data_IF_899352784274
#
_entry.id   IF_899352784274
#
_cell.length_a   1.000
_cell.length_b   1.000
_cell.length_c   1.000
_cell.angle_alpha   90.00
_cell.angle_beta   90.00
_cell.angle_gamma   90.00
#
_symmetry.space_group_name_H-M   'P 1'
#
loop_
_entity.id
_entity.type
_entity.pdbx_description
1 polymer ?
#
# COMPACT_ATOMS: atom_id res chain seq x y z
N UNK A 1 26.64 -1.08 24.18
CA UNK A 1 25.30 -0.33 23.56
C UNK A 1 25.86 0.29 22.27
N UNK A 2 24.93 -0.87 21.05
CA UNK A 2 25.48 -0.05 19.72
C UNK A 2 23.94 0.15 19.58
N UNK A 3 24.21 1.46 18.70
CA UNK A 3 23.26 1.99 18.18
C UNK A 3 22.97 1.88 16.46
N UNK A 4 21.55 1.38 16.38
CA UNK A 4 21.19 0.91 14.93
C UNK A 4 20.79 2.51 13.95
N UNK A 5 21.33 2.29 13.41
CA UNK A 5 20.85 3.59 12.23
C UNK A 5 20.07 2.79 10.88
N UNK A 6 18.83 3.22 10.48
CA UNK A 6 18.35 2.75 9.53
C UNK A 6 19.17 3.16 7.79
N UNK A 7 19.60 2.51 7.22
CA UNK A 7 20.08 3.08 5.68
C UNK A 7 19.14 2.85 4.84
N UNK A 8 19.15 4.00 3.77
CA UNK A 8 18.27 4.14 2.78
C UNK A 8 18.17 3.00 1.46
N UNK A 9 17.51 2.03 1.48
CA UNK A 9 17.53 1.06 0.53
C UNK A 9 18.04 1.28 -0.71
N UNK A 10 17.83 2.36 -1.17
CA UNK A 10 17.81 2.68 -2.66
C UNK A 10 19.28 3.01 -3.17
N UNK A 11 19.79 3.59 -1.55
CA UNK A 11 20.98 4.37 -1.81
C UNK A 11 22.59 3.10 -1.49
N UNK A 12 21.74 1.73 -1.05
CA UNK A 12 22.77 0.33 -0.09
C UNK A 12 23.03 -0.11 -1.80
N UNK A 13 24.37 -0.57 -2.15
CA UNK A 13 24.59 -1.44 -3.10
C UNK A 13 24.59 -2.81 -2.49
N UNK A 14 24.30 -4.00 -3.00
CA UNK A 14 24.34 -5.34 -2.61
C UNK A 14 25.08 -6.05 -3.46
N UNK A 15 26.04 -6.51 -2.92
CA UNK A 15 27.49 -7.68 -3.87
C UNK A 15 27.81 -8.72 -3.44
N UNK A 16 27.85 -9.86 -4.23
CA UNK A 16 28.26 -10.83 -3.48
C UNK A 16 30.27 -10.89 -3.72
N UNK A 17 30.57 -11.32 -2.87
CA UNK A 17 32.21 -11.62 -2.49
C UNK A 17 32.58 -12.62 -2.97
N UNK A 18 32.11 -13.78 -2.61
CA UNK A 18 31.82 -15.19 -3.83
C UNK A 18 31.14 -15.41 -4.49
N UNK A 19 30.85 -16.38 -5.22
CA UNK A 19 30.32 -17.15 -6.18
C UNK A 19 29.10 -18.41 -6.37
N UNK A 20 29.81 -18.53 -4.86
CA UNK A 20 28.63 -19.52 -3.99
C UNK A 20 26.81 -18.82 -3.88
N UNK A 21 25.86 -19.25 -4.59
CA UNK A 21 25.22 -19.13 -4.36
C UNK A 21 24.23 -19.35 -3.20
N UNK A 22 24.43 -20.54 -2.86
CA UNK A 22 23.99 -21.50 -2.08
C UNK A 22 24.27 -20.92 -0.28
N UNK A 23 25.82 -20.48 -0.57
CA UNK A 23 25.76 -19.73 0.77
C UNK A 23 26.54 -18.51 0.58
N UNK A 24 25.98 -17.04 0.10
CA UNK A 24 26.18 -15.82 -0.23
C UNK A 24 26.95 -14.73 0.73
N UNK A 25 28.17 -14.68 0.47
CA UNK A 25 29.37 -13.63 1.74
C UNK A 25 28.56 -12.22 1.04
N UNK A 26 27.48 -11.52 1.54
CA UNK A 26 27.13 -10.51 0.76
C UNK A 26 27.93 -9.30 1.20
N UNK A 27 28.21 -8.26 0.90
CA UNK A 27 28.92 -7.16 0.84
C UNK A 27 28.37 -6.38 0.28
N UNK A 28 28.20 -4.94 1.91
CA UNK A 28 27.48 -4.06 1.09
C UNK A 28 28.15 -2.07 0.96
N UNK A 29 27.66 -1.55 0.13
CA UNK A 29 28.15 -0.09 -0.20
C UNK A 29 27.18 0.82 0.38
N UNK A 30 27.53 1.66 0.97
CA UNK A 30 26.59 2.78 1.14
C UNK A 30 28.30 3.80 1.50
N UNK A 31 27.84 5.35 1.04
CA UNK A 31 28.22 6.51 0.85
C UNK A 31 29.91 6.23 0.66
N UNK A 32 30.39 5.87 -0.08
CA UNK A 32 31.66 4.87 -0.51
C UNK A 32 32.52 3.98 0.79
N UNK A 33 31.50 3.46 1.38
CA UNK A 33 32.11 2.89 2.46
C UNK A 33 31.53 1.10 2.14
N UNK A 34 32.19 0.21 2.49
CA UNK A 34 31.97 -1.27 2.38
C UNK A 34 31.89 -1.45 3.77
N UNK A 35 30.59 -2.80 3.73
CA UNK A 35 30.22 -3.18 4.72
C UNK A 35 30.33 -4.57 4.71
N UNK A 36 30.04 -5.59 6.31
CA UNK A 36 29.75 -6.75 5.58
C UNK A 36 28.63 -7.18 6.34
N UNK A 37 27.99 -8.44 6.33
CA UNK A 37 27.33 -8.99 6.95
C UNK A 37 26.73 -9.42 8.36
N UNK A 38 28.31 -9.00 8.92
CA UNK A 38 28.40 -8.39 10.36
C UNK A 38 27.83 -6.90 10.53
N UNK A 39 27.85 -6.45 10.02
CA UNK A 39 27.88 -4.73 10.07
C UNK A 39 26.84 -4.70 9.73
N UNK A 40 25.37 -5.13 9.17
CA UNK A 40 24.60 -4.65 7.85
C UNK A 40 23.36 -5.76 8.43
N UNK A 41 22.44 -5.46 8.88
CA UNK A 41 21.21 -6.60 9.31
C UNK A 41 20.21 -6.09 8.06
N UNK A 42 20.15 -6.99 7.22
CA UNK A 42 19.84 -7.10 5.72
C UNK A 42 17.92 -7.75 6.00
N UNK A 43 17.37 -6.66 5.88
CA UNK A 43 15.71 -7.38 6.15
C UNK A 43 15.33 -7.49 5.01
N UNK A 44 14.89 -8.69 4.65
CA UNK A 44 14.24 -9.29 3.21
C UNK A 44 12.88 -9.51 3.49
N UNK A 45 12.33 -8.99 2.77
CA UNK A 45 10.46 -9.27 2.31
C UNK A 45 10.69 -9.70 1.14
N UNK A 46 9.64 -10.92 0.88
CA UNK A 46 9.44 -11.84 -0.50
C UNK A 46 10.90 -12.34 -0.61
N UNK A 47 11.56 -13.02 -0.46
CA UNK A 47 13.15 -13.43 -0.95
C UNK A 47 12.78 -14.65 -1.88
N UNK A 48 13.46 -13.78 -3.30
CA UNK A 48 13.43 -14.75 -4.27
C UNK A 48 14.50 -15.19 -4.33
N UNK A 49 15.11 -16.44 -4.79
CA UNK A 49 15.59 -17.50 -4.80
C UNK A 49 16.42 -17.00 -6.18
N UNK A 50 18.05 -16.25 -5.63
CA UNK A 50 18.97 -15.80 -6.83
C UNK A 50 19.37 -14.38 -6.87
N UNK A 51 18.08 -13.70 -6.17
CA UNK A 51 18.11 -12.45 -5.91
C UNK A 51 19.03 -12.04 -4.61
N UNK A 52 19.72 -11.21 -4.68
CA UNK A 52 20.62 -10.76 -2.97
C UNK A 52 19.46 -9.76 -2.84
N UNK A 53 18.70 -9.04 -2.94
CA UNK A 53 17.55 -8.52 -2.28
C UNK A 53 16.36 -8.76 -2.35
N UNK A 54 15.47 -8.67 -1.17
CA UNK A 54 14.01 -8.88 -0.95
C UNK A 54 13.30 -7.89 -1.90
N UNK A 55 12.26 -8.71 -2.88
CA UNK A 55 11.16 -7.86 -3.59
C UNK A 55 10.09 -7.00 -2.99
N UNK A 56 9.97 -6.20 -3.50
CA UNK A 56 8.82 -4.76 -2.51
C UNK A 56 7.59 -5.06 -2.89
N UNK A 57 6.49 -5.51 -2.38
CA UNK A 57 5.30 -5.90 -3.05
C UNK A 57 4.66 -4.76 -4.31
N UNK A 58 5.14 -3.45 -4.13
CA UNK A 58 5.18 -2.21 -4.96
C UNK A 58 5.84 -2.62 -6.65
N UNK A 59 7.76 -3.25 -5.97
CA UNK A 59 8.26 -3.75 -6.99
C UNK A 59 7.54 -5.53 -8.17
N UNK A 60 6.84 -6.05 -6.99
CA UNK A 60 6.48 -7.05 -7.29
C UNK A 60 5.29 -6.79 -8.44
N UNK A 61 4.00 -5.86 -8.59
CA UNK A 61 3.19 -5.28 -8.90
C UNK A 61 3.19 -4.11 -9.87
N UNK A 62 4.54 -3.65 -10.33
CA UNK A 62 4.91 -2.66 -11.17
C UNK A 62 3.96 -2.08 -12.24
N UNK A 63 3.61 -3.35 -13.01
CA UNK A 63 3.02 -3.23 -14.43
C UNK A 63 1.45 -2.66 -14.07
N UNK A 64 0.84 -3.92 -12.54
CA UNK A 64 -0.45 -2.71 -12.51
C UNK A 64 -0.52 -1.75 -11.79
N UNK A 65 0.87 -0.79 -11.19
CA UNK A 65 0.55 0.23 -10.53
C UNK A 65 0.87 1.44 -11.87
N UNK A 66 1.85 1.15 -12.82
CA UNK A 66 2.06 1.81 -14.22
C UNK A 66 0.65 1.85 -14.59
N UNK A 67 0.39 0.74 -15.13
CA UNK A 67 -1.29 0.70 -15.64
C UNK A 67 -2.54 2.03 -15.43
N UNK A 68 -2.31 1.48 -13.71
CA UNK A 68 -3.27 2.26 -13.23
C UNK A 68 -3.18 3.72 -13.10
N UNK A 69 -1.77 4.12 -12.92
CA UNK A 69 -1.16 5.73 -13.30
C UNK A 69 -1.08 6.17 -14.62
N UNK A 70 -0.93 5.24 -15.54
CA UNK A 70 -1.47 5.91 -17.46
C UNK A 70 -2.96 5.63 -17.65
N UNK A 71 -3.87 4.91 -16.62
CA UNK A 71 -5.34 5.41 -16.89
C UNK A 71 -5.92 6.18 -16.71
N UNK A 72 -5.59 6.78 -15.60
CA UNK A 72 -6.14 7.90 -14.45
C UNK A 72 -5.00 9.21 -15.39
N UNK A 73 -4.40 9.25 -15.81
CA UNK A 73 -3.75 10.20 -16.76
C UNK A 73 -4.50 10.47 -17.93
N UNK A 74 -4.70 9.38 -19.10
CA UNK A 74 -5.50 9.34 -19.51
C UNK A 74 -6.72 10.03 -19.64
N UNK A 75 -7.27 8.98 -18.56
CA UNK A 75 -8.56 10.37 -18.15
C UNK A 75 -8.53 11.82 -17.33
N UNK A 76 -7.46 12.05 -17.08
CA UNK A 76 -7.22 13.55 -16.69
C UNK A 76 -6.93 14.45 -18.16
N UNK A 77 -6.33 13.45 -19.14
CA UNK A 77 -6.39 14.59 -20.29
C UNK A 77 -7.40 14.26 -21.02
N UNK A 78 -8.79 13.53 -20.82
CA UNK A 78 -9.46 13.16 -21.48
C UNK A 78 -10.29 14.20 -21.58
N UNK A 79 -10.79 15.09 -20.16
CA UNK A 79 -11.91 15.62 -19.39
C UNK A 79 -10.77 17.33 -19.67
N UNK A 80 -9.34 17.45 -19.58
CA UNK A 80 -8.88 18.68 -19.46
C UNK A 80 -8.58 18.96 -21.02
N UNK A 81 -7.93 18.19 -21.78
CA UNK A 81 -7.14 18.23 -22.61
C UNK A 81 -8.04 18.73 -23.73
N UNK A 82 -8.40 20.08 -24.67
CA UNK A 82 -9.49 20.68 -25.74
C UNK A 82 -9.04 19.70 -26.90
N UNK A 83 -7.72 19.62 -27.17
CA UNK A 83 -6.84 18.72 -28.02
C UNK A 83 -7.47 17.06 -28.30
N UNK A 84 -8.40 16.68 -27.33
CA UNK A 84 -8.84 15.73 -27.82
C UNK A 84 -9.88 15.68 -28.79
N UNK A 85 -9.68 14.95 -30.30
CA UNK A 85 -10.07 15.11 -31.32
C UNK A 85 -11.68 14.46 -31.15
N UNK A 86 -12.58 15.34 -31.07
CA UNK A 86 -14.02 15.17 -30.44
C UNK A 86 -14.85 14.73 -31.32
N UNK A 87 -14.58 15.26 -32.71
CA UNK A 87 -14.76 14.16 -33.72
C UNK A 87 -14.22 15.24 -35.03
N UNK A 88 -14.70 14.53 -36.59
CA UNK A 88 -14.18 15.10 -37.63
C UNK A 88 -15.35 15.79 -38.56
N UNK A 89 -14.91 16.12 -39.61
CA UNK A 89 -15.50 17.22 -40.22
C UNK A 89 -15.69 16.57 -41.19
N UNK A 90 -16.20 15.84 -41.82
CA UNK A 90 -17.02 14.88 -43.30
C UNK A 90 -17.47 15.78 -44.33
N UNK A 91 -17.05 15.79 -45.66
CA UNK A 91 -17.33 16.16 -46.66
C UNK A 91 -17.71 15.06 -47.60
N UNK A 92 -19.19 15.49 -48.27
CA UNK A 92 -19.49 14.57 -49.48
C UNK A 92 -18.82 14.88 -50.80
N UNK A 93 -18.24 16.17 -50.51
CA UNK A 93 -17.26 16.74 -52.21
C UNK A 93 -16.49 16.52 -51.73
N UNK A 94 -14.95 15.90 -52.82
CA UNK A 94 -13.87 16.29 -52.76
C UNK A 94 -13.38 18.01 -52.19
N UNK A 95 -12.78 17.91 -50.99
CA UNK A 95 -11.87 18.72 -50.99
C UNK A 95 -10.51 18.87 -51.07
N UNK A 96 -10.09 20.11 -51.51
CA UNK A 96 -8.82 20.36 -51.15
C UNK A 96 -7.82 20.97 -50.12
N UNK A 97 -6.82 20.22 -50.04
CA UNK A 97 -5.71 20.92 -49.00
C UNK A 97 -6.46 22.20 -48.33
N UNK A 98 -6.74 23.14 -49.09
CA UNK A 98 -6.88 24.58 -48.76
C UNK A 98 -7.85 24.61 -48.38
N UNK A 99 -8.92 24.31 -48.57
CA UNK A 99 -10.38 23.99 -48.64
C UNK A 99 -10.64 23.32 -46.49
N UNK A 100 -9.75 22.86 -47.07
CA UNK A 100 -9.53 21.24 -45.98
C UNK A 100 -9.18 22.49 -44.30
N UNK A 101 -8.12 22.78 -45.15
CA UNK A 101 -7.48 24.21 -43.93
C UNK A 101 -8.23 25.46 -43.44
N UNK A 102 -8.82 25.53 -44.01
CA UNK A 102 -9.58 27.10 -43.99
C UNK A 102 -10.95 26.55 -43.35
N UNK A 103 -12.10 25.20 -43.60
CA UNK A 103 -12.82 24.54 -42.83
C UNK A 103 -12.46 24.76 -41.34
N UNK A 104 -11.09 24.12 -40.89
CA UNK A 104 -10.27 23.27 -39.90
C UNK A 104 -10.54 24.94 -39.08
N UNK A 105 -9.61 25.83 -39.53
CA UNK A 105 -9.42 27.16 -39.06
C UNK A 105 -10.87 27.99 -38.70
N UNK A 106 -11.40 27.91 -39.70
CA UNK A 106 -13.41 28.52 -39.68
C UNK A 106 -13.64 27.90 -37.87
N UNK A 107 -13.27 26.37 -37.85
CA UNK A 107 -14.25 25.64 -36.82
C UNK A 107 -13.55 26.00 -35.73
N UNK A 108 -12.20 26.29 -35.75
CA UNK A 108 -11.27 26.41 -34.34
C UNK A 108 -11.69 28.13 -34.00
N UNK A 109 -11.68 29.33 -34.80
CA UNK A 109 -12.01 30.72 -34.63
C UNK A 109 -13.48 31.02 -34.28
N UNK A 110 -14.99 29.65 -33.97
CA UNK A 110 -15.94 30.22 -33.40
C UNK A 110 -16.08 29.56 -32.33
N UNK A 111 -15.21 29.92 -31.82
CA UNK A 111 -15.40 30.15 -30.19
C UNK A 111 -15.28 28.99 -29.29
N UNK A 112 -15.69 29.15 -27.88
CA UNK A 112 -15.99 28.18 -26.85
C UNK A 112 -16.72 26.59 -27.25
N UNK A 113 -16.00 25.30 -26.73
CA UNK A 113 -16.41 24.44 -27.25
C UNK A 113 -18.09 23.77 -27.08
N UNK A 114 -18.86 24.78 -26.33
CA UNK A 114 -20.31 24.95 -25.83
C UNK A 114 -21.16 25.78 -26.89
N UNK A 115 -20.18 26.79 -28.11
CA UNK A 115 -21.21 27.10 -28.92
C UNK A 115 -21.79 26.28 -29.96
N UNK A 116 -22.82 27.47 -30.62
CA UNK A 116 -23.40 26.66 -31.81
C UNK A 116 -22.82 27.09 -32.80
N UNK A 117 -22.31 25.96 -32.95
CA UNK A 117 -21.01 25.82 -34.97
C UNK A 117 -21.95 25.56 -35.96
N UNK A 118 -21.96 26.62 -36.87
CA UNK A 118 -22.99 26.82 -37.86
C UNK A 118 -22.07 25.92 -39.39
N UNK A 119 -23.07 25.15 -39.67
CA UNK A 119 -21.89 23.89 -40.57
C UNK A 119 -22.54 24.25 -42.26
N UNK A 120 -21.70 24.13 -43.05
CA UNK A 120 -22.32 24.90 -44.58
C UNK A 120 -22.99 23.77 -45.06
N UNK A 121 -23.93 23.63 -45.95
CA UNK A 121 -24.57 22.48 -46.85
C UNK A 121 -23.52 20.93 -47.13
N UNK A 122 -22.44 21.11 -47.41
CA UNK A 122 -22.28 20.35 -47.78
C UNK A 122 -20.38 19.48 -46.19
N UNK A 123 -20.59 19.85 -45.06
CA UNK A 123 -19.99 19.49 -44.01
C UNK A 123 -21.18 18.91 -43.25
N UNK A 124 -20.86 17.95 -42.60
CA UNK A 124 -21.30 17.33 -41.25
C UNK A 124 -20.17 16.97 -40.30
N UNK A 125 -20.77 17.46 -39.31
CA UNK A 125 -19.75 16.79 -37.55
C UNK A 125 -20.07 15.69 -37.50
N UNK A 126 -19.14 14.64 -37.42
CA UNK A 126 -19.22 13.18 -36.35
C UNK A 126 -18.56 13.33 -35.87
N UNK A 127 -19.39 13.15 -34.46
CA UNK A 127 -18.56 13.17 -32.91
C UNK A 127 -17.97 11.76 -33.28
N UNK A 128 -16.62 11.84 -32.34
CA UNK A 128 -15.87 10.72 -32.12
C UNK A 128 -16.77 10.18 -31.03
N UNK A 129 -17.47 9.90 -30.14
CA UNK A 129 -18.35 9.81 -28.67
C UNK A 129 -17.37 8.91 -28.45
N UNK A 130 -16.92 8.54 -27.38
CA UNK A 130 -16.76 7.74 -26.13
C UNK A 130 -17.82 6.40 -26.01
N UNK A 131 -18.08 5.26 -26.52
CA UNK A 131 -19.06 4.31 -26.67
C UNK A 131 -19.32 4.08 -25.01
N UNK A 132 -20.65 4.04 -24.63
CA UNK A 132 -20.94 3.49 -22.83
C UNK A 132 -19.82 2.11 -22.71
N UNK A 133 -19.48 1.51 -23.42
CA UNK A 133 -18.47 0.38 -23.29
C UNK A 133 -17.18 1.27 -22.92
N UNK A 134 -16.68 2.15 -24.05
CA UNK A 134 -15.43 2.49 -23.07
C UNK A 134 -15.63 3.59 -21.67
N UNK A 135 -16.46 4.25 -21.76
CA UNK A 135 -16.74 4.84 -20.32
C UNK A 135 -17.27 4.01 -18.78
N UNK A 136 -17.66 2.48 -19.65
CA UNK A 136 -17.46 1.33 -18.65
C UNK A 136 -16.24 0.86 -18.15
N UNK A 137 -15.28 1.14 -19.65
CA UNK A 137 -13.67 0.69 -18.93
C UNK A 137 -12.84 1.19 -17.96
N UNK A 138 -13.51 3.08 -17.71
CA UNK A 138 -12.99 3.61 -16.81
C UNK A 138 -13.34 3.83 -15.56
N UNK A 139 -14.71 3.11 -15.37
CA UNK A 139 -15.81 2.95 -14.27
C UNK A 139 -14.85 1.48 -13.55
N UNK A 140 -14.95 0.36 -14.67
CA UNK A 140 -14.40 -0.73 -14.06
C UNK A 140 -12.96 -0.56 -13.09
N UNK A 141 -11.75 0.54 -13.45
CA UNK A 141 -10.68 1.28 -13.16
C UNK A 141 -11.43 1.84 -11.58
N UNK A 142 -12.11 1.34 -10.88
CA UNK A 142 -12.66 0.98 -9.36
C UNK A 142 -11.18 0.42 -9.01
N UNK A 143 -10.21 -0.11 -9.79
CA UNK A 143 -9.08 -1.06 -9.84
C UNK A 143 -7.99 -0.54 -8.24
N UNK A 144 -8.45 0.87 -8.16
CA UNK A 144 -7.17 1.32 -7.67
C UNK A 144 -7.29 1.12 -5.71
N UNK A 145 -8.10 1.06 -5.17
CA UNK A 145 -7.77 1.43 -4.15
C UNK A 145 -8.08 -0.10 -3.40
N UNK A 146 -8.33 -1.14 -3.94
CA UNK A 146 -9.23 -2.09 -2.98
C UNK A 146 -8.01 -3.00 -3.75
N UNK A 147 -7.32 -3.34 -4.60
CA UNK A 147 -5.91 -3.74 -5.22
C UNK A 147 -4.96 -3.59 -4.48
N UNK A 148 -4.45 -2.31 -4.58
CA UNK A 148 -3.22 -1.18 -3.60
C UNK A 148 -3.58 -2.10 -2.46
N UNK A 149 -4.44 -2.14 -1.49
CA UNK A 149 -4.89 -2.76 -0.29
C UNK A 149 -4.80 -4.66 -0.30
N UNK A 150 -4.89 -5.11 -1.22
CA UNK A 150 -4.49 -6.34 -1.65
C UNK A 150 -3.20 -6.41 -1.82
N UNK A 151 -2.51 -5.90 -2.31
CA UNK A 151 -1.27 -5.76 -3.22
C UNK A 151 -0.10 -6.27 -1.48
N UNK A 152 -0.52 -4.98 -0.97
CA UNK A 152 0.09 -4.75 0.62
C UNK A 152 -0.55 -5.47 1.70
N UNK A 153 -1.64 -6.45 1.22
CA UNK A 153 -2.12 -7.48 2.20
C UNK A 153 -2.72 -6.52 3.18
N UNK A 154 -3.07 -5.50 2.97
CA UNK A 154 -4.01 -4.34 4.04
C UNK A 154 -5.75 -4.39 3.78
N UNK A 155 -6.43 -4.96 4.92
CA UNK A 155 -7.75 -5.16 4.41
C UNK A 155 -8.13 -3.91 3.70
N UNK A 156 -9.32 -3.49 2.68
CA UNK A 156 -9.66 -2.58 2.38
C UNK A 156 -10.80 -1.90 3.14
N UNK A 157 -11.40 -2.44 4.65
CA UNK A 157 -11.63 -1.68 5.43
C UNK A 157 -10.85 -1.00 6.36
N UNK A 158 -9.67 -1.33 6.13
CA UNK A 158 -8.69 -0.80 6.82
C UNK A 158 -8.49 0.82 6.45
N UNK A 159 -7.92 0.80 5.27
CA UNK A 159 -7.68 1.86 4.05
C UNK A 159 -9.08 2.64 3.78
N UNK A 160 -9.73 2.82 4.89
CA UNK A 160 -11.33 3.27 4.36
C UNK A 160 -11.81 3.28 2.23
N UNK A 161 -11.71 2.30 1.89
CA UNK A 161 -12.26 1.62 1.04
C UNK A 161 -13.19 1.19 0.83
N UNK A 162 -14.13 1.67 -0.35
CA UNK A 162 -15.52 1.35 -0.76
C UNK A 162 -15.83 -0.03 -1.05
N UNK A 163 -16.53 -0.94 0.30
CA UNK A 163 -16.30 -2.56 0.19
C UNK A 163 -17.90 -2.31 -1.17
N UNK A 164 -17.94 -2.69 -1.98
CA UNK A 164 -20.08 -3.03 -2.17
C UNK A 164 -20.41 -3.57 -1.32
N UNK A 165 -21.88 -3.76 -1.14
CA UNK A 165 -22.34 -4.95 0.41
C UNK A 165 -21.67 -4.48 1.74
N UNK A 166 -20.47 -4.05 1.99
CA UNK A 166 -20.09 -4.34 3.65
C UNK A 166 -20.98 -3.49 4.43
N UNK A 167 -21.61 -3.66 5.01
CA UNK A 167 -22.36 -3.12 6.37
C UNK A 167 -21.14 -3.11 7.62
N UNK A 168 -20.09 -1.97 7.83
CA UNK A 168 -19.14 -1.32 8.08
C UNK A 168 -19.70 -1.62 9.87
N UNK A 169 -19.89 -3.17 10.70
CA UNK A 169 -20.07 -2.75 11.76
C UNK A 169 -18.86 -2.49 12.63
N UNK A 170 -18.82 -1.97 13.84
CA UNK A 170 -17.56 -2.24 14.90
C UNK A 170 -16.72 -3.22 14.51
N UNK A 171 -17.62 -4.65 15.11
CA UNK A 171 -17.23 -5.93 14.95
C UNK A 171 -16.01 -6.38 13.95
N UNK A 172 -16.21 -5.86 12.63
CA UNK A 172 -16.15 -6.38 11.49
C UNK A 172 -14.62 -5.29 11.54
N UNK A 173 -14.94 -4.06 11.58
CA UNK A 173 -13.20 -3.43 11.33
C UNK A 173 -12.54 -4.32 12.75
N UNK A 174 -12.93 -4.16 14.02
CA UNK A 174 -12.01 -5.05 15.04
C UNK A 174 -11.30 -6.53 14.39
N UNK A 175 -12.41 -7.48 13.81
CA UNK A 175 -11.96 -8.33 12.88
C UNK A 175 -10.79 -8.23 12.17
N UNK A 176 -11.27 -7.24 11.01
CA UNK A 176 -10.11 -6.69 10.20
C UNK A 176 -8.63 -6.50 10.70
N UNK A 177 -8.23 -5.51 11.78
CA UNK A 177 -7.38 -5.12 12.37
C UNK A 177 -6.21 -6.57 12.69
N UNK A 178 -7.63 -7.44 13.39
CA UNK A 178 -6.48 -8.67 14.09
C UNK A 178 -5.93 -9.60 12.66
N UNK A 179 -6.94 -9.44 11.43
CA UNK A 179 -6.52 -10.11 10.28
C UNK A 179 -5.40 -9.49 9.92
N UNK A 180 -4.91 -8.01 10.10
CA UNK A 180 -4.33 -7.57 9.40
C UNK A 180 -2.74 -7.77 10.12
N UNK A 181 -2.91 -7.93 10.96
CA UNK A 181 -1.93 -8.31 12.18
C UNK A 181 -1.34 -9.54 12.24
N UNK A 182 -2.19 -10.38 12.05
CA UNK A 182 -1.83 -11.95 11.97
C UNK A 182 -1.63 -12.57 10.55
N UNK A 183 -1.56 -11.88 10.05
CA UNK A 183 -1.34 -12.36 8.85
C UNK A 183 -0.59 -11.68 7.64
N UNK A 184 -0.78 -10.37 8.28
CA UNK A 184 0.33 -9.22 7.10
C UNK A 184 1.10 -8.76 8.11
N UNK A 185 1.04 -7.90 9.37
CA UNK A 185 2.26 -7.64 9.93
C UNK A 185 2.91 -8.51 10.22
N UNK A 186 2.96 -9.60 10.88
CA UNK A 186 3.39 -10.86 11.52
C UNK A 186 4.49 -11.45 10.81
N UNK A 187 4.13 -11.17 9.27
CA UNK A 187 5.10 -11.28 8.32
C UNK A 187 6.47 -10.20 8.60
N UNK A 188 6.32 -8.76 8.63
CA UNK A 188 7.14 -8.03 8.67
C UNK A 188 7.71 -8.06 9.89
N UNK A 189 6.84 -8.27 11.23
CA UNK A 189 7.48 -7.78 12.50
C UNK A 189 8.54 -9.63 12.80
N UNK A 190 8.26 -10.80 12.38
CA UNK A 190 8.54 -11.76 12.26
C UNK A 190 10.30 -11.57 12.16
N UNK A 191 10.64 -11.01 10.71
CA UNK A 191 11.65 -10.72 10.81
C UNK A 191 12.29 -9.86 11.40
N UNK A 192 11.89 -8.67 11.78
CA UNK A 192 12.30 -7.85 12.53
C UNK A 192 12.81 -8.52 13.91
N UNK A 193 11.77 -8.86 14.55
CA UNK A 193 12.28 -9.64 15.97
C UNK A 193 13.58 -11.38 16.04
N UNK A 194 13.41 -11.71 14.86
CA UNK A 194 14.36 -12.51 14.23
C UNK A 194 15.93 -11.52 15.01
N UNK A 195 15.96 -10.40 13.69
CA UNK A 195 17.04 -10.35 13.31
C UNK A 195 17.77 -9.04 14.53
N UNK A 196 16.47 -8.32 15.40
CA UNK A 196 17.13 -7.77 16.93
C UNK A 196 17.20 -8.99 17.92
N UNK A 197 16.81 -10.21 17.62
CA UNK A 197 17.13 -10.98 18.71
C UNK A 197 18.38 -11.63 18.63
N UNK A 198 19.38 -11.72 17.44
CA UNK A 198 20.34 -12.44 17.53
C UNK A 198 21.73 -10.99 17.93
N UNK A 199 20.87 -10.11 18.28
CA UNK A 199 21.98 -9.06 18.96
C UNK A 199 22.04 -9.13 20.04
N UNK A 200 21.03 -10.05 20.83
CA UNK A 200 20.78 -10.19 22.55
C UNK A 200 21.92 -11.44 22.77
N UNK A 201 21.96 -11.53 24.28
CA UNK A 201 22.56 -12.22 24.70
C UNK A 201 21.41 -13.65 24.81
N UNK A 202 22.52 -15.30 24.55
CA UNK A 202 21.65 -16.43 24.49
C UNK A 202 20.44 -16.30 25.26
N UNK A 203 19.45 -17.04 25.15
CA UNK A 203 17.82 -16.60 25.91
C UNK A 203 17.34 -15.30 25.86
N UNK A 204 17.56 -15.05 25.64
CA UNK A 204 16.80 -13.38 25.71
C UNK A 204 16.09 -13.16 23.87
N UNK A 205 14.71 -12.80 23.67
CA UNK A 205 14.46 -12.80 22.18
C UNK A 205 13.65 -11.11 22.77
N UNK A 206 13.54 -10.48 21.55
CA UNK A 206 12.69 -9.39 20.90
C UNK A 206 11.18 -9.91 20.75
N UNK A 207 10.52 -9.58 20.93
CA UNK A 207 9.00 -9.45 20.68
C UNK A 207 8.69 -8.10 20.83
N UNK A 208 7.36 -8.11 19.80
CA UNK A 208 6.55 -7.27 19.68
C UNK A 208 5.45 -7.36 20.23
N UNK A 209 5.16 -6.37 20.98
CA UNK A 209 3.72 -5.91 21.97
C UNK A 209 2.57 -6.19 21.03
N UNK A 210 1.69 -6.40 20.40
CA UNK A 210 0.91 -6.90 20.47
C UNK A 210 -0.75 -6.62 20.95
N UNK A 211 -0.46 -6.66 22.56
CA UNK A 211 -1.85 -6.69 23.27
C UNK A 211 -1.84 -5.15 23.12
N UNK A 212 -1.34 -4.35 23.15
CA UNK A 212 -1.82 -2.61 23.39
C UNK A 212 -2.40 -2.26 22.15
N UNK A 213 -2.68 -3.29 20.64
CA UNK A 213 -2.82 -2.60 20.08
C UNK A 213 -4.10 -3.45 19.45
N UNK A 214 -4.50 -5.17 19.83
CA UNK A 214 -5.50 -5.44 20.27
C UNK A 214 -6.28 -5.16 21.81
N UNK A 215 -6.98 -4.21 21.36
CA UNK A 215 -7.97 -2.94 22.21
C UNK A 215 -9.30 -3.91 21.90
N UNK A 216 -9.02 -5.58 22.08
CA UNK A 216 -10.55 -5.95 22.48
C UNK A 216 -11.59 -4.71 23.26
N UNK A 217 -12.70 -5.08 23.36
CA UNK A 217 -13.66 -4.47 24.10
C UNK A 217 -13.45 -4.87 25.73
N UNK A 218 -13.21 -3.25 26.38
CA UNK A 218 -12.66 -3.24 28.09
C UNK A 218 -13.69 -5.09 27.79
N UNK A 219 -14.70 -4.88 28.05
CA UNK A 219 -15.25 -5.94 28.85
C UNK A 219 -14.97 -7.64 28.44
N UNK A 220 -14.16 -8.24 27.76
CA UNK A 220 -13.85 -9.16 26.59
C UNK A 220 -12.47 -9.55 27.64
N UNK A 221 -11.73 -7.98 27.70
CA UNK A 221 -9.77 -8.36 28.02
C UNK A 221 -10.52 -8.39 29.45
N UNK A 222 -11.07 -7.99 30.25
CA UNK A 222 -11.54 -7.78 32.14
C UNK A 222 -11.95 -9.39 32.33
N UNK A 223 -12.64 -9.73 31.28
CA UNK A 223 -13.36 -11.33 31.44
C UNK A 223 -12.32 -12.31 31.22
N UNK A 224 -11.14 -12.23 30.06
CA UNK A 224 -10.37 -13.14 29.99
C UNK A 224 -9.14 -12.70 31.24
N UNK A 225 -9.36 -12.02 31.97
CA UNK A 225 -7.91 -11.57 33.07
C UNK A 225 -8.69 -12.17 33.85
N UNK A 226 -9.73 -12.11 34.33
CA UNK A 226 -10.60 -12.96 35.55
C UNK A 226 -10.15 -14.32 35.77
N UNK A 227 -10.64 -14.58 34.17
CA UNK A 227 -10.38 -16.09 33.69
C UNK A 227 -9.09 -16.39 34.15
N UNK A 228 -8.09 -15.77 33.79
CA UNK A 228 -6.55 -16.03 33.49
C UNK A 228 -6.26 -16.11 35.19
N UNK A 229 -6.57 -15.32 36.33
CA UNK A 229 -6.09 -15.06 37.65
C UNK A 229 -7.36 -16.44 38.48
N UNK A 230 -8.33 -16.22 38.11
CA UNK A 230 -8.70 -17.86 38.46
C UNK A 230 -8.56 -18.97 38.14
N UNK A 231 -7.91 -19.26 37.24
CA UNK A 231 -6.80 -20.21 36.90
C UNK A 231 -5.12 -20.57 37.29
N UNK A 232 -5.27 -19.05 38.28
CA UNK A 232 -3.54 -18.90 38.31
C UNK A 232 -2.55 -19.36 37.90
N UNK A 233 -2.68 -18.73 36.22
CA UNK A 233 -1.44 -18.81 35.34
C UNK A 233 -1.15 -17.32 35.44
N UNK A 234 -1.72 -16.58 35.57
CA UNK A 234 -1.68 -14.89 35.93
C UNK A 234 -1.72 -14.39 37.39
N UNK A 235 -1.17 -13.78 37.77
CA UNK A 235 -1.11 -12.87 39.22
C UNK A 235 -1.90 -11.39 38.97
N UNK A 236 -2.33 -10.70 39.70
CA UNK A 236 -3.69 -9.89 39.88
C UNK A 236 -2.24 -8.47 39.57
N UNK A 237 -0.76 -8.73 39.94
CA UNK A 237 -0.08 -7.84 39.89
C UNK A 237 0.87 -7.55 38.75
N UNK A 238 0.81 -8.69 38.32
CA UNK A 238 1.33 -9.29 36.28
C UNK A 238 -0.14 -8.83 35.64
N UNK A 239 -1.33 -8.54 35.84
CA UNK A 239 -2.49 -7.89 35.12
C UNK A 239 -2.40 -6.59 35.33
N UNK A 240 -2.23 -5.93 36.57
CA UNK A 240 -2.02 -4.02 36.88
C UNK A 240 -0.81 -3.25 35.47
N UNK A 241 0.77 -4.00 35.83
CA UNK A 241 1.73 -4.18 35.23
C UNK A 241 1.60 -4.07 33.48
N UNK A 242 0.23 -4.94 33.06
CA UNK A 242 0.09 -4.73 31.90
C UNK A 242 -0.68 -3.74 31.29
N UNK A 243 -1.47 -3.61 32.30
CA UNK A 243 -2.70 -2.03 31.87
C UNK A 243 -1.95 -0.81 32.49
N UNK A 244 -0.56 -1.12 32.54
CA UNK A 244 0.43 0.42 32.96
C UNK A 244 -0.11 0.83 34.45
N UNK A 245 -0.49 0.18 35.41
CA UNK A 245 -0.81 0.21 37.15
C UNK A 245 0.06 -0.10 37.91
N UNK A 246 0.82 1.00 39.06
CA UNK A 246 1.32 0.23 39.70
C UNK A 246 1.14 -0.78 40.78
N UNK A 247 2.07 -1.54 41.14
CA UNK A 247 1.24 -3.12 42.12
C UNK A 247 0.88 -2.99 43.27
N UNK A 248 -0.10 -3.83 43.26
CA UNK A 248 -0.77 -3.21 44.79
C UNK A 248 0.35 -3.57 45.99
N UNK A 249 0.75 -2.55 46.48
CA UNK A 249 1.11 -2.06 47.98
C UNK A 249 0.44 -3.26 48.93
N UNK A 250 1.56 -4.35 49.22
CA UNK A 250 0.96 -5.13 50.28
C UNK A 250 0.78 -4.65 51.44
N UNK A 251 -0.37 -4.63 51.95
CA UNK A 251 -1.55 -4.01 53.09
C UNK A 251 -0.88 -4.70 53.89
N UNK A 252 0.19 -4.12 54.95
CA UNK A 252 0.37 -5.31 56.18
C UNK A 252 -0.58 -4.62 57.23
N UNK A 253 -1.79 -5.86 56.71
CA UNK A 253 -2.63 -6.16 58.20
C UNK A 253 -2.22 -6.65 59.16
N UNK A 254 -1.51 -5.21 60.09
CA UNK A 254 -1.34 -5.73 61.62
C UNK A 254 -2.43 -6.13 61.98
N UNK A 255 -3.13 -7.27 62.18
CA UNK A 255 -4.21 -7.53 63.14
C UNK A 255 -3.89 -6.99 64.40
N UNK A 256 -4.85 -6.63 65.18
CA UNK A 256 -4.90 -6.12 66.44
C UNK A 256 -5.02 -7.44 67.87
#
# INVERSE_FOLDING_TARGET
>A
AVSCEVLPPHLVTVSMANDDIAAPDLRYSYDGKSYTSRDVIHLKFLNVPGQLRGLGPISAAREEVEGAAMARDYKARFYTDSSNIKGYLKSDQRMTEELAKGAKAAWKANGDALDIKVLGSNLSYVPLELKPADLQFLETQKFDTTQIARLLGIPASIMLAAVDGSNLTYSNIEQAWLEFADYTLAAYTGEIEEAFSQLLPAGQSVRFDWDSTRRADMSARYSAYRTAIESGWLTIDEVREREGLEPLKEQTHERP
#
